data_IF_813502225257
#
_entry.id   IF_813502225257
#
_cell.length_a   1.000
_cell.length_b   1.000
_cell.length_c   1.000
_cell.angle_alpha   90.00
_cell.angle_beta   90.00
_cell.angle_gamma   90.00
#
_symmetry.space_group_name_H-M   'P 1'
#
loop_
_entity.id
_entity.type
_entity.pdbx_description
1 polymer ?
#
# COMPACT_ATOMS: atom_id res chain seq x y z
N UNK A 1 -11.43 9.12 17.63
CA UNK A 1 -11.69 10.16 17.07
C UNK A 1 -11.75 9.30 15.50
N UNK A 2 -12.34 9.33 14.48
CA UNK A 2 -12.40 8.92 13.40
C UNK A 2 -11.52 9.67 12.50
N UNK A 3 -10.28 9.65 12.38
CA UNK A 3 -9.33 10.35 11.40
C UNK A 3 -8.71 10.05 10.65
N UNK A 4 -9.65 9.51 9.15
CA UNK A 4 -9.64 9.09 8.06
C UNK A 4 -8.11 9.27 7.50
N UNK A 5 -7.27 8.17 6.54
CA UNK A 5 -6.23 8.73 6.30
C UNK A 5 -6.43 8.96 4.71
N UNK A 6 -5.92 9.80 3.75
CA UNK A 6 -6.13 9.63 2.47
C UNK A 6 -5.49 8.86 1.68
N UNK A 7 -5.79 8.96 0.74
CA UNK A 7 -5.21 7.40 -0.74
C UNK A 7 -4.23 7.50 -0.59
N UNK A 8 -3.68 8.75 -0.59
CA UNK A 8 -1.97 8.96 -1.27
C UNK A 8 -1.15 8.97 -0.15
N UNK A 9 -1.68 8.66 1.21
CA UNK A 9 -0.58 8.88 2.56
C UNK A 9 -1.03 7.12 2.69
N UNK A 10 -1.88 6.46 2.52
CA UNK A 10 -2.02 5.04 2.47
C UNK A 10 -1.40 4.35 1.65
N UNK A 11 -0.89 5.08 0.48
CA UNK A 11 -0.02 4.17 -0.49
C UNK A 11 1.32 4.69 -0.13
N UNK A 12 1.83 5.67 0.73
CA UNK A 12 3.59 5.82 1.29
C UNK A 12 3.27 4.77 2.17
N UNK A 13 2.11 4.50 3.38
CA UNK A 13 2.45 3.86 4.53
C UNK A 13 2.61 2.21 3.62
N UNK A 14 1.51 1.69 2.75
CA UNK A 14 1.56 0.73 2.13
C UNK A 14 3.31 0.18 1.17
N UNK A 15 3.58 1.14 0.99
CA UNK A 15 5.07 1.05 -0.04
C UNK A 15 6.37 1.08 0.85
N UNK A 16 6.11 1.34 1.92
CA UNK A 16 7.06 1.34 3.11
C UNK A 16 7.20 -0.23 3.70
N UNK A 17 5.99 -0.76 4.01
CA UNK A 17 5.78 -1.95 4.69
C UNK A 17 6.19 -2.92 3.93
N UNK A 18 5.65 -3.00 2.49
CA UNK A 18 5.70 -3.73 1.21
C UNK A 18 7.08 -3.90 0.88
N UNK A 19 7.96 -2.91 1.19
CA UNK A 19 9.28 -3.36 0.75
C UNK A 19 10.64 -3.35 1.68
N UNK A 20 9.63 -3.47 2.70
CA UNK A 20 10.74 -3.63 3.94
C UNK A 20 11.44 -2.65 4.85
N UNK A 21 11.22 -1.55 4.85
CA UNK A 21 11.23 -0.24 5.19
C UNK A 21 11.40 -0.49 7.09
N UNK A 22 9.88 -1.35 7.61
CA UNK A 22 9.80 -1.47 8.79
C UNK A 22 9.99 -2.80 9.73
N UNK A 23 10.96 -3.48 8.71
CA UNK A 23 11.79 -4.65 9.02
C UNK A 23 12.33 -4.50 10.50
N UNK A 24 13.21 -3.57 10.63
CA UNK A 24 14.38 -3.23 11.47
C UNK A 24 13.69 -2.60 12.32
N UNK A 25 11.97 -2.21 12.55
CA UNK A 25 11.85 -1.41 13.63
C UNK A 25 10.94 -2.42 14.35
N UNK A 26 11.25 -1.60 15.60
CA UNK A 26 10.30 -2.44 16.50
C UNK A 26 8.89 -1.89 16.60
N UNK A 27 7.40 -3.00 16.76
CA UNK A 27 6.50 -3.03 16.59
C UNK A 27 6.03 -2.04 17.63
N UNK A 28 6.77 -1.39 18.46
CA UNK A 28 6.00 0.03 19.50
C UNK A 28 6.63 1.43 18.70
N UNK A 29 7.67 1.23 17.59
CA UNK A 29 8.18 2.26 17.14
C UNK A 29 7.35 2.79 15.74
N UNK A 30 6.74 1.19 15.38
CA UNK A 30 5.86 1.37 13.85
C UNK A 30 4.92 2.47 13.64
N UNK A 31 3.95 2.77 14.72
CA UNK A 31 3.23 3.87 14.57
C UNK A 31 4.08 5.70 14.88
N UNK A 32 4.81 5.85 15.04
CA UNK A 32 6.09 6.56 15.33
C UNK A 32 6.44 6.78 14.00
N UNK A 33 6.87 5.95 13.45
CA UNK A 33 7.60 5.82 12.16
C UNK A 33 6.79 6.15 11.12
N UNK A 34 5.47 5.69 10.91
CA UNK A 34 4.77 5.76 10.20
C UNK A 34 3.95 7.00 9.97
N UNK A 35 4.05 7.56 11.29
CA UNK A 35 3.23 9.19 11.42
C UNK A 35 3.91 10.33 11.10
N UNK A 36 6.03 10.16 11.29
CA UNK A 36 6.90 11.06 10.98
C UNK A 36 7.31 10.90 10.22
N UNK A 37 6.92 9.71 8.99
CA UNK A 37 7.04 9.33 7.79
C UNK A 37 5.92 10.32 7.12
N UNK A 38 4.69 9.90 7.38
CA UNK A 38 3.37 10.87 6.93
C UNK A 38 3.82 12.25 6.83
N UNK A 39 4.41 12.95 7.87
CA UNK A 39 4.65 13.81 7.96
C UNK A 39 5.22 14.73 7.57
N UNK A 40 6.48 14.23 7.16
CA UNK A 40 7.62 14.52 5.82
C UNK A 40 6.86 14.49 4.85
N UNK A 41 6.70 13.26 4.19
CA UNK A 41 5.65 13.58 3.21
C UNK A 41 4.71 14.39 2.82
N UNK A 42 4.22 14.59 3.80
CA UNK A 42 2.94 16.14 3.64
C UNK A 42 3.80 17.42 3.84
N UNK A 43 4.79 17.59 4.74
CA UNK A 43 5.35 19.22 4.93
C UNK A 43 6.15 19.19 3.33
N UNK A 44 7.19 18.56 2.80
CA UNK A 44 8.13 18.63 1.95
C UNK A 44 8.28 17.63 0.22
N UNK A 45 6.92 17.16 0.69
CA UNK A 45 6.35 16.55 -0.64
C UNK A 45 4.83 15.85 -1.55
N UNK A 46 4.70 17.36 -0.85
CA UNK A 46 3.12 17.39 -1.21
C UNK A 46 2.95 17.75 -2.95
N UNK A 47 3.80 17.77 -3.38
CA UNK A 47 3.72 17.87 -4.75
C UNK A 47 3.38 16.19 -4.96
N UNK A 48 4.50 15.28 -4.91
CA UNK A 48 4.37 13.79 -4.87
C UNK A 48 2.83 12.93 -4.76
N UNK A 49 2.46 13.49 -3.43
CA UNK A 49 0.93 13.61 -2.90
C UNK A 49 -0.25 13.85 -3.86
N UNK A 50 0.11 15.02 -4.88
CA UNK A 50 -0.68 15.28 -5.73
C UNK A 50 -0.93 14.58 -6.91
N UNK A 51 0.78 14.20 -7.43
CA UNK A 51 0.45 13.24 -8.58
C UNK A 51 0.14 12.15 -8.04
N UNK A 52 0.15 10.78 -7.18
CA UNK A 52 -0.23 9.47 -7.09
C UNK A 52 -1.88 10.00 -7.39
N UNK A 53 -3.00 11.01 -6.76
CA UNK A 53 -4.35 10.94 -6.79
C UNK A 53 -4.49 11.53 -8.22
N UNK A 54 -3.42 12.30 -8.45
CA UNK A 54 -4.27 12.83 -9.92
C UNK A 54 -4.25 11.61 -11.07
N UNK A 55 -2.52 11.06 -11.35
CA UNK A 55 -2.06 10.07 -12.30
C UNK A 55 -2.60 8.57 -11.84
N UNK A 56 -3.29 8.62 -10.49
CA UNK A 56 -3.36 7.19 -9.95
C UNK A 56 -1.95 6.29 -10.05
N UNK A 57 -0.69 6.62 -10.31
CA UNK A 57 0.58 6.27 -10.97
C UNK A 57 1.16 6.89 -9.52
N UNK A 58 2.11 5.63 -9.15
CA UNK A 58 3.43 6.18 -7.55
C UNK A 58 4.65 6.38 -8.68
N UNK A 59 5.35 7.32 -8.47
CA UNK A 59 6.86 7.59 -9.01
C UNK A 59 7.74 6.44 -7.64
N UNK A 60 8.29 5.79 -8.11
CA UNK A 60 8.70 4.56 -7.34
C UNK A 60 9.79 5.53 -6.44
N UNK A 61 10.65 5.40 -7.76
CA UNK A 61 12.11 6.35 -7.45
C UNK A 61 11.99 6.92 -6.84
N UNK A 62 11.05 8.15 -6.69
CA UNK A 62 11.33 9.32 -5.61
C UNK A 62 11.19 8.88 -4.21
N UNK A 63 9.55 8.48 -4.36
CA UNK A 63 9.31 7.79 -3.13
C UNK A 63 10.43 6.83 -2.02
N UNK A 64 11.02 5.58 -2.77
CA UNK A 64 11.73 4.86 -2.63
C UNK A 64 13.19 5.91 -1.76
N UNK A 65 13.48 6.60 -2.49
CA UNK A 65 14.55 8.30 -2.07
C UNK A 65 13.95 8.61 -0.91
N UNK A 66 12.82 9.35 -0.89
CA UNK A 66 12.27 9.44 0.45
C UNK A 66 11.97 8.53 1.62
N UNK A 67 11.90 7.88 1.56
CA UNK A 67 11.80 6.62 2.37
C UNK A 67 12.80 5.55 3.42
N UNK A 68 13.73 5.94 2.13
CA UNK A 68 15.07 5.41 2.65
C UNK A 68 15.57 6.30 3.48
N UNK A 69 15.90 7.46 3.29
CA UNK A 69 16.31 8.62 3.61
C UNK A 69 15.93 9.01 5.45
N UNK A 70 14.28 8.97 5.35
CA UNK A 70 13.83 8.76 6.13
C UNK A 70 14.12 7.38 7.31
N UNK A 71 14.17 6.40 6.92
CA UNK A 71 14.80 5.15 7.32
C UNK A 71 15.98 5.24 8.14
N UNK A 72 17.21 5.42 7.06
CA UNK A 72 18.59 5.48 7.97
C UNK A 72 18.65 6.72 9.25
N UNK A 73 17.26 7.80 9.46
CA UNK A 73 17.39 8.37 9.84
C UNK A 73 16.86 8.86 11.45
N UNK A 74 15.83 7.27 11.15
CA UNK A 74 15.01 7.44 12.66
C UNK A 74 15.76 6.55 13.51
N UNK A 75 15.65 7.04 14.86
CA UNK A 75 16.34 6.65 15.85
C UNK A 75 15.12 5.28 16.83
N UNK A 76 14.74 4.28 16.46
CA UNK A 76 14.01 3.46 17.07
C UNK A 76 14.20 3.60 19.12
N UNK A 77 13.35 3.10 19.82
CA UNK A 77 13.42 2.75 21.09
C UNK A 77 14.59 1.51 21.47
N UNK A 78 15.14 0.85 20.11
CA UNK A 78 15.57 -0.79 20.12
C UNK A 78 17.08 -0.30 20.02
N UNK A 79 17.43 1.10 19.58
CA UNK A 79 18.71 1.92 19.13
C UNK A 79 18.41 1.60 17.44
N UNK A 80 19.80 2.26 16.92
CA UNK A 80 19.98 2.48 15.32
C UNK A 80 19.36 1.60 14.72
N UNK A 81 18.13 1.39 13.90
CA UNK A 81 17.39 0.68 13.08
C UNK A 81 18.74 -0.12 11.87
N UNK A 82 18.87 -1.41 12.16
CA UNK A 82 19.54 -1.64 11.13
C UNK A 82 18.61 -2.30 9.88
N UNK A 83 19.21 -1.03 9.04
CA UNK A 83 18.22 -0.68 7.31
C UNK A 83 18.66 -1.56 7.08
N UNK A 84 18.63 -3.11 6.79
CA UNK A 84 18.50 -4.48 5.86
C UNK A 84 17.81 -3.88 5.04
N UNK A 85 17.77 -3.21 4.26
CA UNK A 85 17.12 -2.63 3.32
C UNK A 85 17.00 -3.76 1.75
N UNK A 86 17.27 -4.84 2.05
CA UNK A 86 17.28 -5.70 0.94
C UNK A 86 15.60 -5.59 -0.01
N UNK A 87 16.03 -4.27 -0.74
CA UNK A 87 14.77 -3.83 -1.52
C UNK A 87 14.25 -4.54 -2.51
N UNK A 88 13.59 -5.93 -2.47
CA UNK A 88 13.05 -6.63 -3.44
C UNK A 88 12.09 -5.87 -3.98
N UNK A 89 12.58 -5.46 -5.29
CA UNK A 89 11.54 -5.20 -6.66
C UNK A 89 10.40 -6.12 -6.44
N UNK A 90 9.35 -5.37 -6.17
CA UNK A 90 8.06 -5.67 -6.49
C UNK A 90 7.76 -5.99 -8.19
N UNK A 91 7.30 -7.56 -8.11
CA UNK A 91 6.82 -7.40 -9.64
C UNK A 91 6.02 -6.55 -10.16
N UNK A 92 5.91 -5.73 -10.83
CA UNK A 92 4.68 -4.66 -11.91
C UNK A 92 3.85 -5.75 -11.62
N UNK A 93 2.83 -5.31 -10.65
CA UNK A 93 1.31 -5.58 -10.47
C UNK A 93 0.60 -5.73 -12.00
N UNK A 94 1.03 -6.88 -12.90
CA UNK A 94 0.34 -6.72 -14.03
C UNK A 94 -1.28 -7.01 -13.78
N UNK A 95 -1.61 -5.75 -14.21
CA UNK A 95 -3.36 -5.44 -14.24
C UNK A 95 -3.91 -6.55 -15.22
N UNK A 96 -3.90 -7.93 -14.80
CA UNK A 96 -4.91 -9.03 -15.86
C UNK A 96 -6.47 -8.01 -15.49
N UNK A 97 -7.05 -7.42 -15.95
CA UNK A 97 -8.21 -7.25 -16.04
C UNK A 97 -8.99 -8.70 -16.45
N UNK A 98 -9.88 -9.27 -15.75
CA UNK A 98 -10.31 -10.46 -15.52
C UNK A 98 -11.32 -9.95 -16.53
N UNK A 99 -11.40 -9.71 -17.72
CA UNK A 99 -12.69 -9.54 -18.64
C UNK A 99 -13.64 -10.17 -18.20
N UNK A 100 -14.67 -10.17 -17.75
CA UNK A 100 -15.79 -11.30 -16.89
C UNK A 100 -16.68 -11.77 -17.82
N UNK A 101 -16.51 -12.39 -18.84
CA UNK A 101 -16.80 -13.64 -19.60
C UNK A 101 -17.13 -15.04 -19.39
N UNK A 102 -17.71 -15.22 -17.84
CA UNK A 102 -18.15 -16.15 -17.07
C UNK A 102 -18.96 -15.36 -16.70
N UNK A 103 -20.29 -15.09 -17.93
CA UNK A 103 -21.70 -15.40 -17.37
C UNK A 103 -22.14 -16.57 -16.40
N UNK A 104 -22.30 -16.24 -15.61
CA UNK A 104 -23.20 -17.06 -14.58
C UNK A 104 -24.42 -17.90 -15.66
N UNK A 105 -24.37 -19.05 -15.66
CA UNK A 105 -25.64 -19.45 -16.35
C UNK A 105 -26.51 -19.47 -15.63
N UNK A 106 -27.52 -18.57 -15.92
CA UNK A 106 -29.00 -18.58 -15.55
C UNK A 106 -29.40 -20.06 -15.60
N UNK A 107 -29.11 -21.37 -14.73
CA UNK A 107 -30.04 -22.25 -14.68
C UNK A 107 -31.03 -21.70 -14.23
N UNK A 108 -32.11 -21.62 -15.68
CA UNK A 108 -33.54 -21.56 -15.16
C UNK A 108 -33.75 -23.20 -14.51
N UNK A 109 -33.80 -22.89 -13.40
CA UNK A 109 -34.72 -23.92 -12.05
C UNK A 109 -35.90 -23.70 -12.60
N UNK A 110 -36.48 -24.58 -13.73
CA UNK A 110 -37.50 -25.24 -14.15
C UNK A 110 -38.30 -25.80 -12.86
N UNK A 111 -39.27 -25.30 -11.98
CA UNK A 111 -40.33 -25.60 -11.02
C UNK A 111 -40.89 -26.96 -11.58
N UNK A 112 -40.13 -28.48 -11.02
CA UNK A 112 -40.61 -29.33 -11.48
C UNK A 112 -41.93 -29.19 -11.66
N UNK A 113 -43.08 -29.41 -12.93
CA UNK A 113 -43.99 -30.28 -12.42
C UNK A 113 -44.15 -31.31 -12.83
N UNK A 114 -44.31 -32.47 -11.40
CA UNK A 114 -43.96 -33.49 -11.06
C UNK A 114 -46.09 -34.11 -11.79
N UNK A 115 -45.63 -34.22 -13.12
CA UNK A 115 -46.33 -35.44 -13.84
C UNK A 115 -47.74 -35.77 -12.91
N UNK A 116 -48.60 -35.99 -14.35
CA UNK A 116 -50.11 -36.84 -14.39
C UNK A 116 -49.94 -37.84 -13.68
N UNK A 117 -51.05 -38.27 -12.46
CA UNK A 117 -51.45 -39.83 -12.54
C UNK A 117 -52.44 -39.74 -11.75
#
# INVERSE_FOLDING_TARGET
INSPMKVEEQVVSLFAGTRGYLDGIAVEDVERFEEGLLDLVRSQHSGLLSEIVSSGTVDEEALESIVRGYAEGFEGSAGPSGVNVEAQEQPDAETETVDSETTLPEVDIARGEDSES
#
